data_IF_171781543875
#
_entry.id   IF_171781543875
#
_cell.length_a   1.000
_cell.length_b   1.000
_cell.length_c   1.000
_cell.angle_alpha   90.00
_cell.angle_beta   90.00
_cell.angle_gamma   90.00
#
_symmetry.space_group_name_H-M   'P 1'
#
loop_
_entity.id
_entity.type
_entity.pdbx_description
1 polymer ?
#
# COMPACT_ATOMS: atom_id res chain seq x y z
N UNK A 1 7.91 -4.88 28.25
CA UNK A 1 6.77 -4.13 27.26
C UNK A 1 7.71 -3.62 26.37
N UNK A 2 7.25 -4.35 25.19
CA UNK A 2 7.97 -3.80 24.33
C UNK A 2 7.23 -2.18 23.19
N UNK A 3 7.67 -1.19 23.19
CA UNK A 3 6.96 -0.04 22.73
C UNK A 3 5.85 -0.13 21.37
N UNK A 4 4.88 -0.45 20.90
CA UNK A 4 4.70 -0.87 19.62
C UNK A 4 5.13 0.36 19.00
N UNK A 5 5.92 -0.27 18.35
CA UNK A 5 6.60 0.16 16.58
C UNK A 5 6.07 1.07 15.61
N UNK A 6 5.82 2.21 15.64
CA UNK A 6 4.80 3.13 15.62
C UNK A 6 5.12 2.43 13.55
N UNK A 7 6.31 2.76 13.23
CA UNK A 7 6.91 2.05 12.05
C UNK A 7 7.48 1.07 11.74
N UNK A 8 7.33 0.76 11.61
CA UNK A 8 7.83 -0.93 11.07
C UNK A 8 9.08 -0.53 10.07
N UNK A 9 10.09 -0.63 10.27
CA UNK A 9 11.97 -0.72 9.44
C UNK A 9 11.08 -1.15 8.55
N UNK A 10 11.35 -0.70 7.40
CA UNK A 10 11.85 -0.44 6.06
C UNK A 10 10.39 -0.31 4.93
N UNK A 11 9.84 0.77 5.65
CA UNK A 11 8.53 1.50 4.96
C UNK A 11 8.47 2.71 4.32
N UNK A 12 8.62 3.08 3.09
CA UNK A 12 8.26 4.34 2.52
C UNK A 12 6.68 4.93 2.96
N UNK A 13 6.42 6.24 3.57
CA UNK A 13 5.05 7.01 3.16
C UNK A 13 4.96 7.87 2.32
N UNK A 14 4.52 7.99 1.18
CA UNK A 14 3.70 8.01 -0.05
C UNK A 14 2.17 9.31 0.45
N UNK A 15 2.40 10.46 0.23
CA UNK A 15 1.29 11.60 0.46
C UNK A 15 1.00 11.62 -1.07
N UNK A 16 -0.54 11.12 -1.41
CA UNK A 16 -1.11 11.57 -2.93
C UNK A 16 -2.17 11.81 -2.51
N UNK A 17 -2.34 13.34 -3.62
CA UNK A 17 -3.83 14.21 -4.05
C UNK A 17 -4.48 13.03 -5.24
N UNK A 18 -5.64 12.89 -5.01
CA UNK A 18 -6.46 12.01 -5.62
C UNK A 18 -8.05 13.09 -5.89
N UNK A 19 -8.76 12.85 -7.07
CA UNK A 19 -10.10 13.12 -7.17
C UNK A 19 -10.81 12.99 -5.92
N UNK A 20 -11.61 13.57 -5.74
CA UNK A 20 -12.96 12.52 -4.54
C UNK A 20 -13.21 11.47 -4.67
N UNK A 21 -13.67 11.38 -5.96
CA UNK A 21 -14.85 10.54 -6.49
C UNK A 21 -13.81 9.07 -6.44
N UNK A 22 -12.59 9.16 -6.64
CA UNK A 22 -11.44 7.93 -6.93
C UNK A 22 -11.29 7.65 -5.67
N UNK A 23 -11.07 8.79 -4.38
CA UNK A 23 -11.23 7.91 -3.36
C UNK A 23 -11.90 7.33 -2.52
N UNK A 24 -13.43 7.98 -3.03
CA UNK A 24 -14.82 7.03 -2.57
C UNK A 24 -14.70 5.83 -2.98
N UNK A 25 -14.67 6.06 -4.48
CA UNK A 25 -14.34 4.36 -5.18
C UNK A 25 -13.31 3.45 -4.13
N UNK A 26 -11.71 3.60 -3.59
CA UNK A 26 -11.25 2.93 -2.41
C UNK A 26 -11.73 2.59 -1.34
N UNK A 27 -12.17 3.50 -1.19
CA UNK A 27 -12.95 3.69 0.44
C UNK A 27 -14.40 2.36 0.15
N UNK A 28 -14.98 2.32 -1.23
CA UNK A 28 -16.32 1.39 -0.80
C UNK A 28 -15.14 0.15 -1.40
N UNK A 29 -14.60 -0.43 -2.11
CA UNK A 29 -13.70 -1.25 -2.61
C UNK A 29 -12.71 -2.24 -1.23
N UNK A 30 -12.34 -1.05 -0.59
CA UNK A 30 -11.73 -1.59 1.25
C UNK A 30 -13.02 -1.89 1.81
N UNK A 31 -13.86 -1.38 2.02
CA UNK A 31 -15.13 -2.09 3.17
C UNK A 31 -15.71 -3.35 2.27
N UNK A 32 -15.78 -3.46 1.21
CA UNK A 32 -15.78 -4.45 0.88
C UNK A 32 -15.57 -5.77 0.45
N UNK A 33 -13.74 -5.78 0.45
CA UNK A 33 -12.64 -6.59 0.66
C UNK A 33 -12.54 -7.11 1.92
N UNK A 34 -12.92 -6.23 2.69
CA UNK A 34 -12.69 -6.41 4.70
C UNK A 34 -10.97 -6.43 4.77
N UNK A 35 -10.50 -4.86 3.76
CA UNK A 35 -8.73 -4.68 3.37
C UNK A 35 -9.19 -3.16 4.03
N UNK A 36 -7.96 -2.82 4.38
CA UNK A 36 -7.11 -1.14 4.42
C UNK A 36 -7.16 -0.70 2.71
N UNK A 37 -7.70 0.88 3.36
CA UNK A 37 -7.50 1.13 1.70
C UNK A 37 -5.73 1.40 1.14
N UNK A 38 -5.32 1.55 2.16
CA UNK A 38 -3.63 1.09 1.17
C UNK A 38 -3.46 -0.18 1.15
N UNK A 39 -3.99 -1.37 1.75
CA UNK A 39 -3.63 -2.73 1.29
C UNK A 39 -4.75 -2.62 -0.39
N UNK A 40 -5.46 -1.93 -0.64
CA UNK A 40 -6.09 -2.07 -1.81
C UNK A 40 -5.33 -1.34 -2.88
N UNK A 41 -4.86 -0.12 -2.36
CA UNK A 41 -3.75 0.60 -3.29
C UNK A 41 -2.44 0.04 -3.10
N UNK A 42 -1.80 -0.81 -2.56
CA UNK A 42 -0.55 -1.57 -2.59
C UNK A 42 -1.09 -2.69 -3.87
N UNK A 43 -1.78 -3.36 -3.62
CA UNK A 43 -2.68 -4.37 -4.35
C UNK A 43 -2.71 -3.95 -6.06
N UNK A 44 -2.97 -2.86 -6.30
CA UNK A 44 -3.45 -2.18 -7.52
C UNK A 44 -1.55 -2.01 -8.14
N UNK A 45 -0.53 -1.33 -7.22
CA UNK A 45 0.06 -0.82 -7.82
C UNK A 45 1.36 -1.97 -7.94
N UNK A 46 1.09 -3.24 -7.21
CA UNK A 46 1.82 -4.66 -7.15
C UNK A 46 1.81 -4.48 -8.62
N UNK A 47 -0.01 -4.84 -8.70
CA UNK A 47 0.02 -5.64 -10.17
C UNK A 47 0.16 -4.57 -11.25
N UNK A 48 0.01 -3.04 -11.59
CA UNK A 48 0.84 -2.44 -12.50
C UNK A 48 2.41 -2.86 -13.03
N UNK A 49 3.35 -2.55 -11.19
CA UNK A 49 4.48 -2.76 -11.38
C UNK A 49 5.11 -3.71 -12.41
N UNK A 50 4.28 -5.22 -12.03
CA UNK A 50 4.47 -6.43 -12.76
C UNK A 50 3.89 -6.68 -14.06
N UNK A 51 2.78 -5.81 -14.01
CA UNK A 51 2.35 -5.66 -15.32
C UNK A 51 3.56 -4.79 -16.24
N UNK A 52 4.34 -4.33 -15.96
CA UNK A 52 5.18 -3.90 -16.68
C UNK A 52 6.75 -3.96 -16.17
N UNK A 53 6.92 -4.95 -15.83
CA UNK A 53 8.49 -5.60 -15.74
C UNK A 53 9.04 -5.10 -14.57
N UNK A 54 8.51 -4.17 -13.43
CA UNK A 54 8.87 -3.02 -12.77
C UNK A 54 8.79 -3.25 -11.20
N UNK A 55 8.54 -4.84 -11.06
CA UNK A 55 8.34 -5.23 -9.76
C UNK A 55 9.67 -4.74 -8.93
N UNK A 56 10.08 -4.23 -7.79
CA UNK A 56 11.23 -3.61 -6.57
C UNK A 56 11.91 -4.90 -6.84
N UNK A 57 12.63 -5.49 -6.51
CA UNK A 57 13.90 -5.83 -6.00
C UNK A 57 13.80 -6.09 -4.66
N UNK A 58 13.54 -7.42 -3.70
CA UNK A 58 13.13 -7.62 -2.73
C UNK A 58 13.87 -6.75 -1.58
N UNK A 59 13.35 -5.62 -1.50
CA UNK A 59 14.75 -5.12 -0.08
C UNK A 59 15.02 -6.59 0.86
N UNK A 60 16.29 -7.09 1.14
CA UNK A 60 16.64 -7.15 1.72
C UNK A 60 16.31 -6.75 3.74
N UNK A 61 15.72 -7.60 4.22
CA UNK A 61 15.77 -6.67 5.44
C UNK A 61 16.66 -7.16 6.34
N UNK A 62 17.96 -6.20 6.48
CA UNK A 62 19.07 -6.77 7.48
C UNK A 62 18.34 -6.85 8.44
N UNK A 63 17.91 -7.88 9.52
CA UNK A 63 18.22 -7.84 10.56
C UNK A 63 19.01 -7.72 11.52
#
# INVERSE_FOLDING_TARGET
MGRPVLYPEGRAQMNVIVPKNVKRGFEKIARQRTRSVSQVITIILRSYLQEHGELPEREEVKA
#
